data_IF_526177384567
#
_entry.id   IF_526177384567
#
_cell.length_a   1.000
_cell.length_b   1.000
_cell.length_c   1.000
_cell.angle_alpha   90.00
_cell.angle_beta   90.00
_cell.angle_gamma   90.00
#
_symmetry.space_group_name_H-M   'P 1'
#
loop_
_entity.id
_entity.type
_entity.pdbx_description
1 polymer ?
#
# COMPACT_ATOMS: atom_id res chain seq x y z
N UNK A 1 27.69 -60.59 -28.23
CA UNK A 1 26.45 -60.67 -27.96
C UNK A 1 26.24 -60.72 -26.34
N UNK A 2 26.94 -61.53 -25.60
CA UNK A 2 26.89 -61.74 -24.58
C UNK A 2 27.48 -60.53 -23.18
N UNK A 3 27.86 -60.14 -23.94
CA UNK A 3 28.89 -58.26 -22.65
C UNK A 3 27.90 -57.38 -22.92
N UNK A 4 27.01 -56.95 -23.80
CA UNK A 4 25.67 -55.74 -24.10
C UNK A 4 24.82 -55.98 -22.93
N UNK A 5 24.38 -57.60 -22.43
CA UNK A 5 23.48 -57.41 -21.68
C UNK A 5 23.40 -57.38 -20.47
N UNK A 6 24.96 -57.66 -19.71
CA UNK A 6 25.37 -57.55 -18.12
C UNK A 6 25.80 -56.27 -18.15
N UNK A 7 26.13 -55.16 -18.90
CA UNK A 7 26.09 -53.92 -18.86
C UNK A 7 24.68 -53.44 -18.55
N UNK A 8 23.66 -53.76 -19.23
CA UNK A 8 22.12 -53.07 -19.05
C UNK A 8 21.51 -53.35 -18.06
N UNK A 9 21.76 -54.65 -17.32
CA UNK A 9 21.39 -55.41 -16.08
C UNK A 9 22.02 -54.69 -15.10
N UNK A 10 23.61 -54.26 -14.83
CA UNK A 10 23.88 -53.02 -13.94
C UNK A 10 23.21 -51.81 -13.77
N UNK A 11 23.09 -51.25 -14.85
CA UNK A 11 22.68 -50.20 -15.06
C UNK A 11 21.04 -49.79 -14.63
N UNK A 12 20.49 -51.26 -14.79
CA UNK A 12 19.09 -51.40 -14.05
C UNK A 12 18.58 -51.27 -12.69
N UNK A 13 19.98 -52.38 -12.16
CA UNK A 13 20.15 -52.43 -11.17
C UNK A 13 20.69 -51.07 -9.53
N UNK A 14 21.46 -50.29 -10.70
CA UNK A 14 21.82 -48.81 -9.58
C UNK A 14 20.47 -47.90 -10.03
N UNK A 15 19.72 -47.85 -10.53
CA UNK A 15 18.44 -47.21 -10.86
C UNK A 15 17.45 -47.68 -9.28
N UNK A 16 17.63 -48.84 -9.02
CA UNK A 16 17.03 -49.07 -7.88
C UNK A 16 17.37 -49.00 -6.15
N UNK A 17 18.98 -48.46 -6.30
CA UNK A 17 19.30 -48.11 -5.67
C UNK A 17 19.87 -47.05 -5.12
N UNK A 18 18.43 -45.93 -5.87
CA UNK A 18 18.77 -44.07 -5.18
C UNK A 18 18.03 -44.41 -4.29
N UNK A 19 18.63 -43.76 -2.75
CA UNK A 19 17.97 -43.85 -1.82
C UNK A 19 16.62 -42.69 -2.12
N UNK A 20 15.50 -42.92 -2.19
CA UNK A 20 14.45 -41.88 -1.78
C UNK A 20 14.75 -41.08 -0.30
N UNK A 21 15.66 -40.37 -0.51
CA UNK A 21 15.84 -38.72 0.00
C UNK A 21 14.44 -38.57 0.43
N UNK A 22 13.62 -38.78 1.03
CA UNK A 22 12.67 -38.12 1.63
C UNK A 22 13.28 -37.05 2.45
N UNK A 23 13.17 -35.77 1.77
CA UNK A 23 13.47 -34.20 2.26
C UNK A 23 12.35 -34.78 3.19
N UNK A 24 12.79 -34.67 4.79
CA UNK A 24 11.82 -34.48 5.94
C UNK A 24 12.07 -33.33 5.95
N UNK A 25 10.68 -32.61 5.26
CA UNK A 25 10.60 -30.87 6.09
C UNK A 25 10.50 -31.05 7.33
N UNK A 26 11.32 -29.95 7.90
CA UNK A 26 11.29 -29.47 9.36
C UNK A 26 10.26 -29.51 9.96
N UNK A 27 9.36 -29.78 11.21
CA UNK A 27 8.66 -29.60 11.07
C UNK A 27 8.38 -27.95 11.50
N UNK A 28 6.93 -27.18 10.34
CA UNK A 28 6.91 -26.20 10.34
C UNK A 28 6.86 -25.93 12.15
N UNK A 29 7.53 -25.07 13.12
CA UNK A 29 7.06 -24.72 14.35
C UNK A 29 5.50 -24.46 14.39
N UNK A 30 4.98 -24.85 15.03
CA UNK A 30 3.37 -24.48 14.76
C UNK A 30 3.07 -23.11 15.77
N UNK A 31 2.40 -22.52 15.12
CA UNK A 31 2.60 -20.70 15.52
C UNK A 31 1.53 -20.42 16.49
N UNK A 32 1.35 -21.86 17.58
CA UNK A 32 0.64 -22.10 18.78
C UNK A 32 0.59 -21.08 19.79
N UNK A 33 1.82 -20.36 19.92
CA UNK A 33 2.15 -20.00 21.37
C UNK A 33 2.60 -18.45 20.84
N UNK A 34 2.35 -17.69 20.25
CA UNK A 34 2.40 -16.20 19.84
C UNK A 34 1.10 -15.67 20.71
N UNK A 35 1.45 -15.49 22.20
CA UNK A 35 0.62 -14.34 23.09
C UNK A 35 0.15 -13.63 22.58
N UNK A 36 -0.86 -13.04 22.51
CA UNK A 36 -1.72 -12.09 21.93
C UNK A 36 -1.02 -10.86 22.41
N UNK A 37 -0.62 -9.95 21.85
CA UNK A 37 0.14 -8.82 22.23
C UNK A 37 -1.02 -7.96 22.82
N UNK A 38 -0.71 -6.97 24.00
CA UNK A 38 -1.67 -6.25 24.47
C UNK A 38 -1.78 -5.02 24.24
N UNK A 39 -2.58 -3.80 23.82
CA UNK A 39 -2.59 -2.72 23.74
C UNK A 39 -1.05 -2.30 24.26
N UNK A 40 -0.61 -2.04 25.37
CA UNK A 40 0.69 -1.35 26.09
C UNK A 40 1.86 -2.04 25.43
N UNK A 41 1.78 -2.98 24.93
CA UNK A 41 2.73 -3.68 24.15
C UNK A 41 3.25 -3.43 23.09
N UNK A 42 2.43 -2.72 22.36
CA UNK A 42 2.39 -2.14 21.20
C UNK A 42 2.21 -0.51 20.86
N UNK A 43 1.67 -0.02 21.69
CA UNK A 43 1.59 1.51 22.08
C UNK A 43 2.08 1.82 23.58
N UNK A 44 2.99 1.69 23.42
CA UNK A 44 3.96 1.85 24.24
C UNK A 44 3.74 3.32 25.21
N UNK A 45 4.07 3.73 26.33
CA UNK A 45 4.18 5.31 27.17
C UNK A 45 5.51 5.99 26.28
N UNK A 46 6.10 5.48 25.53
CA UNK A 46 7.29 6.18 24.51
C UNK A 46 6.41 6.93 23.33
N UNK A 47 5.34 6.48 23.23
CA UNK A 47 4.23 7.27 21.90
C UNK A 47 3.83 8.36 22.07
N UNK A 48 4.21 8.83 21.09
CA UNK A 48 4.27 10.34 20.49
C UNK A 48 2.66 10.19 19.61
N UNK A 49 1.45 10.50 20.50
CA UNK A 49 -0.05 10.68 19.81
C UNK A 49 -0.24 11.86 19.31
N UNK A 50 -0.87 11.86 17.52
CA UNK A 50 -1.31 12.87 17.59
C UNK A 50 -2.53 12.32 16.83
N UNK A 51 -3.61 13.00 17.56
CA UNK A 51 -5.29 12.51 17.58
C UNK A 51 -5.79 13.19 16.59
N UNK A 52 -6.94 12.63 15.47
CA UNK A 52 -7.88 13.36 14.67
C UNK A 52 -8.63 12.25 13.70
N UNK A 53 -8.48 12.56 12.45
CA UNK A 53 -9.26 11.37 11.79
C UNK A 53 -8.76 9.60 12.49
N UNK A 54 -7.42 9.68 12.20
CA UNK A 54 -7.01 8.72 13.08
C UNK A 54 -6.04 9.06 13.90
N UNK A 55 -5.61 8.03 15.09
CA UNK A 55 -4.83 7.95 16.15
C UNK A 55 -3.14 7.70 15.50
N UNK A 56 -2.34 8.53 14.94
CA UNK A 56 -1.39 8.61 14.74
C UNK A 56 0.01 8.21 15.55
N UNK A 57 0.32 7.26 16.31
CA UNK A 57 1.74 6.95 17.26
C UNK A 57 2.93 6.79 16.51
N UNK A 58 3.85 7.63 17.04
CA UNK A 58 5.28 7.61 17.09
C UNK A 58 5.81 6.94 17.93
N UNK A 59 6.61 5.83 17.39
CA UNK A 59 7.42 5.03 18.71
C UNK A 59 8.82 4.86 17.73
N UNK A 60 10.06 5.70 18.10
CA UNK A 60 11.28 6.14 17.47
C UNK A 60 10.87 5.92 16.39
N UNK A 61 11.32 5.40 14.59
CA UNK A 61 11.11 5.56 13.60
C UNK A 61 10.02 5.08 12.68
N UNK A 62 9.00 4.40 13.97
CA UNK A 62 7.81 4.01 13.27
C UNK A 62 6.57 4.80 13.72
N UNK A 63 5.74 4.56 13.00
CA UNK A 63 4.23 4.75 12.81
C UNK A 63 3.37 4.05 12.65
N UNK A 64 2.37 4.33 13.38
CA UNK A 64 1.24 3.37 13.49
C UNK A 64 0.17 4.71 13.44
N UNK A 65 -0.86 3.50 12.48
CA UNK A 65 -2.01 4.17 12.71
C UNK A 65 -3.25 3.45 13.62
N UNK A 66 -3.98 3.83 14.34
CA UNK A 66 -4.77 3.22 15.17
C UNK A 66 -6.47 3.96 14.24
N UNK A 67 -7.10 2.95 13.98
CA UNK A 67 -8.29 3.32 13.08
C UNK A 67 -9.07 2.68 13.51
N UNK A 68 -10.35 3.61 13.91
CA UNK A 68 -11.54 3.25 14.22
C UNK A 68 -12.60 2.51 13.25
N UNK A 69 -13.00 1.32 14.10
CA UNK A 69 -13.97 0.41 13.07
C UNK A 69 -14.84 1.15 12.12
N UNK A 70 -15.35 2.24 12.36
CA UNK A 70 -16.69 3.28 11.54
C UNK A 70 -15.89 3.69 10.14
N UNK A 71 -14.42 3.89 10.31
CA UNK A 71 -13.75 4.46 9.29
C UNK A 71 -13.41 3.57 7.80
N UNK A 72 -13.44 2.08 9.14
CA UNK A 72 -13.72 1.26 7.67
C UNK A 72 -14.74 1.37 6.28
N UNK A 73 -14.22 0.41 5.05
CA UNK A 73 -15.55 1.08 3.95
C UNK A 73 -15.35 2.40 3.65
N UNK A 74 -15.13 3.53 4.14
CA UNK A 74 -15.47 4.60 4.29
C UNK A 74 -14.34 5.22 2.70
N UNK A 75 -14.79 6.04 2.05
CA UNK A 75 -13.89 6.70 0.58
C UNK A 75 -13.06 7.75 1.44
N UNK A 76 -11.63 7.59 0.83
CA UNK A 76 -11.14 8.74 1.44
C UNK A 76 -9.90 9.12 0.27
N UNK A 77 -9.93 10.39 -0.19
CA UNK A 77 -9.25 11.11 -1.22
C UNK A 77 -7.72 11.30 -0.73
N UNK A 78 -7.17 10.62 -1.46
CA UNK A 78 -5.61 10.53 -1.16
C UNK A 78 -4.93 11.37 -2.48
N UNK A 79 -4.27 12.43 -2.14
CA UNK A 79 -3.50 12.93 -3.27
C UNK A 79 -2.52 13.46 -2.96
N UNK A 80 -1.39 12.60 -3.28
CA UNK A 80 0.27 13.01 -3.68
C UNK A 80 0.57 14.58 -4.52
N UNK A 81 1.53 14.93 -3.92
CA UNK A 81 2.07 16.49 -4.02
C UNK A 81 3.39 16.22 -3.67
N UNK A 82 4.44 17.09 -4.63
CA UNK A 82 5.81 17.26 -4.31
C UNK A 82 5.67 18.35 -3.56
N UNK A 83 6.40 18.57 -2.18
CA UNK A 83 6.37 19.84 -1.34
C UNK A 83 8.00 20.28 -1.43
N UNK A 84 8.54 19.54 -2.03
CA UNK A 84 10.13 20.02 -2.20
C UNK A 84 10.92 19.02 -3.47
N UNK A 85 11.82 19.28 -4.19
CA UNK A 85 12.80 18.70 -4.82
C UNK A 85 13.76 19.55 -5.22
N UNK A 86 14.45 18.17 -5.92
CA UNK A 86 16.04 18.50 -6.33
C UNK A 86 16.01 19.40 -7.33
N UNK A 87 17.24 20.04 -7.43
CA UNK A 87 16.80 21.66 -8.46
C UNK A 87 17.10 21.02 -9.79
N UNK A 88 17.67 19.45 -10.06
CA UNK A 88 17.69 19.09 -11.31
C UNK A 88 16.31 18.90 -12.12
N UNK A 89 15.07 19.12 -11.17
CA UNK A 89 13.88 18.30 -11.41
C UNK A 89 13.05 19.58 -11.58
N UNK A 90 12.82 20.65 -12.45
CA UNK A 90 11.74 21.91 -12.67
C UNK A 90 10.51 22.05 -12.41
N UNK A 91 9.77 20.84 -11.33
CA UNK A 91 8.80 20.74 -11.19
C UNK A 91 8.34 21.00 -9.56
N UNK A 92 8.23 21.68 -8.83
CA UNK A 92 7.65 22.19 -7.37
C UNK A 92 6.58 22.04 -7.43
N UNK A 93 5.67 22.04 -6.51
CA UNK A 93 4.38 22.28 -6.00
C UNK A 93 3.41 21.55 -6.91
N UNK A 94 4.34 20.34 -7.68
CA UNK A 94 3.10 19.55 -8.76
C UNK A 94 2.31 18.22 -8.24
N UNK A 95 0.84 18.13 -8.52
CA UNK A 95 0.14 17.25 -8.08
C UNK A 95 0.50 15.74 -8.77
N UNK A 96 1.14 15.00 -8.42
CA UNK A 96 1.55 13.74 -8.99
C UNK A 96 0.51 12.75 -8.97
N UNK A 97 -0.28 12.67 -7.74
CA UNK A 97 -1.38 11.67 -8.38
C UNK A 97 -2.68 11.67 -7.40
N UNK A 98 -3.80 11.21 -7.72
CA UNK A 98 -4.87 11.63 -6.94
C UNK A 98 -6.08 10.33 -6.92
N UNK A 99 -6.34 9.72 -6.05
CA UNK A 99 -6.72 8.18 -6.02
C UNK A 99 -8.08 8.28 -5.12
N UNK A 100 -8.89 7.21 -4.89
CA UNK A 100 -9.86 6.99 -4.22
C UNK A 100 -9.23 5.86 -3.11
N UNK A 101 -9.12 6.24 -1.74
CA UNK A 101 -8.86 4.49 -1.02
C UNK A 101 -9.72 4.23 -0.50
N UNK A 102 -9.77 2.55 0.02
CA UNK A 102 -10.61 2.14 1.45
C UNK A 102 -9.87 1.44 1.92
N UNK A 103 -10.16 1.70 3.43
CA UNK A 103 -9.58 0.77 4.49
C UNK A 103 -10.77 -0.36 4.06
N UNK A 104 -10.05 -2.07 4.48
CA UNK A 104 -11.44 -2.77 4.57
C UNK A 104 -10.29 -3.80 5.62
N UNK A 105 -11.24 -4.14 6.34
CA UNK A 105 -10.86 -5.61 7.24
C UNK A 105 -10.85 -6.93 6.95
N UNK A 106 -9.60 -7.64 6.79
CA UNK A 106 -9.47 -9.15 5.64
C UNK A 106 -9.09 -9.79 7.20
N UNK A 107 -9.82 -10.59 7.54
CA UNK A 107 -9.39 -11.35 8.76
C UNK A 107 -8.52 -10.50 9.97
N UNK A 108 -6.68 -11.01 9.68
CA UNK A 108 -6.17 -10.52 10.60
C UNK A 108 -5.11 -9.69 10.08
N UNK A 109 -5.94 -8.58 9.14
CA UNK A 109 -5.28 -7.58 8.02
C UNK A 109 -6.16 -6.58 7.71
N UNK A 110 -5.74 -5.37 7.80
CA UNK A 110 -6.20 -3.99 7.40
C UNK A 110 -5.80 -3.91 5.87
N UNK A 111 -6.65 -4.30 4.56
CA UNK A 111 -5.96 -3.52 3.38
C UNK A 111 -6.53 -2.34 2.94
N UNK A 112 -5.46 -1.67 2.43
CA UNK A 112 -5.90 -0.42 1.84
C UNK A 112 -5.70 -0.42 0.24
N UNK A 113 -7.20 -0.23 -0.38
CA UNK A 113 -7.95 -0.65 -1.84
C UNK A 113 -8.15 0.60 -2.51
N UNK A 114 -7.80 0.98 -3.85
CA UNK A 114 -7.92 1.57 -4.46
C UNK A 114 -9.53 1.23 -5.29
N UNK A 115 -10.11 2.87 -5.15
CA UNK A 115 -11.65 2.37 -5.73
C UNK A 115 -11.57 2.92 -6.98
N UNK A 116 -12.20 2.58 -8.27
CA UNK A 116 -12.37 3.01 -9.36
C UNK A 116 -13.88 3.10 -10.05
N UNK A 117 -14.18 4.45 -10.23
CA UNK A 117 -15.10 4.97 -10.25
C UNK A 117 -15.70 5.09 -11.99
N UNK A 118 -14.70 4.62 -12.53
CA UNK A 118 -14.62 4.38 -14.20
C UNK A 118 -15.92 3.99 -14.96
N UNK A 119 -16.11 2.58 -14.45
CA UNK A 119 -17.39 1.93 -14.58
C UNK A 119 -18.50 1.92 -13.79
N UNK A 120 -19.74 2.52 -13.80
CA UNK A 120 -20.88 2.43 -12.83
C UNK A 120 -21.71 1.57 -13.51
N UNK A 121 -22.46 0.67 -12.49
CA UNK A 121 -23.98 0.54 -12.85
C UNK A 121 -24.74 0.48 -11.73
N UNK A 122 -26.17 1.24 -12.07
CA UNK A 122 -26.93 0.91 -10.98
C UNK A 122 -27.51 -0.13 -10.54
N UNK A 123 -27.52 0.02 -8.78
CA UNK A 123 -28.03 -1.34 -8.14
C UNK A 123 -29.15 -1.88 -9.12
N UNK A 124 -30.39 -1.19 -9.48
CA UNK A 124 -31.19 -1.70 -9.96
C UNK A 124 -30.99 -2.65 -11.48
N UNK A 125 -30.35 -2.49 -12.08
CA UNK A 125 -29.60 -2.75 -13.33
C UNK A 125 -28.80 -4.57 -13.34
N UNK A 126 -29.24 -5.30 -14.26
CA UNK A 126 -28.93 -6.72 -14.23
C UNK A 126 -27.54 -6.72 -14.63
N UNK A 127 -27.11 -5.83 -14.93
CA UNK A 127 -25.52 -5.45 -15.34
C UNK A 127 -24.90 -5.54 -14.45
N UNK A 128 -25.11 -5.02 -13.12
CA UNK A 128 -24.84 -4.50 -11.96
C UNK A 128 -23.34 -5.53 -11.54
N UNK A 129 -23.86 -6.62 -11.51
CA UNK A 129 -22.88 -8.14 -11.18
C UNK A 129 -22.10 -8.18 -12.27
N UNK A 130 -21.87 -7.68 -13.09
CA UNK A 130 -20.93 -8.17 -14.45
C UNK A 130 -19.87 -7.20 -13.83
N UNK A 131 -20.68 -5.93 -14.17
CA UNK A 131 -19.89 -4.57 -13.62
C UNK A 131 -18.84 -4.70 -12.48
N UNK A 132 -19.26 -5.29 -11.35
CA UNK A 132 -18.51 -5.53 -10.25
C UNK A 132 -17.00 -6.67 -10.29
N UNK A 133 -17.59 -7.15 -11.08
CA UNK A 133 -16.61 -8.88 -11.45
C UNK A 133 -15.73 -8.02 -12.15
N UNK A 134 -15.58 -7.30 -13.22
CA UNK A 134 -14.90 -6.77 -14.24
C UNK A 134 -14.04 -5.57 -13.34
N UNK A 135 -14.36 -4.82 -12.51
CA UNK A 135 -13.98 -3.83 -11.41
C UNK A 135 -13.46 -4.33 -10.09
N UNK A 136 -12.29 -5.19 -9.93
CA UNK A 136 -12.23 -5.77 -8.66
C UNK A 136 -11.03 -5.07 -8.46
N UNK A 137 -11.48 -4.56 -7.10
CA UNK A 137 -10.39 -3.02 -6.63
C UNK A 137 -9.35 -3.61 -6.29
N UNK A 138 -8.27 -3.42 -6.74
CA UNK A 138 -6.43 -3.48 -6.83
C UNK A 138 -6.37 -3.27 -5.02
N UNK A 139 -5.02 -4.22 -4.28
CA UNK A 139 -5.23 -4.18 -2.78
C UNK A 139 -4.03 -3.38 -3.40
N UNK A 140 -3.44 -1.92 -2.74
CA UNK A 140 -2.23 -1.09 -2.54
C UNK A 140 -1.29 -1.94 -1.24
N UNK A 141 -1.45 -2.15 -0.59
CA UNK A 141 -1.15 -2.66 0.49
C UNK A 141 -1.73 -3.60 1.58
N UNK A 142 -1.06 -4.02 2.59
CA UNK A 142 -1.86 -5.19 3.26
C UNK A 142 -1.03 -4.94 4.66
N UNK A 143 -1.39 -4.50 5.68
CA UNK A 143 -1.40 -4.45 7.34
C UNK A 143 -1.57 -5.23 8.19
N UNK A 144 -0.66 -6.29 8.98
CA UNK A 144 -1.19 -6.82 10.02
C UNK A 144 -1.80 -5.91 11.31
N UNK A 145 -2.58 -6.70 11.88
CA UNK A 145 -3.47 -5.52 12.82
C UNK A 145 -2.51 -6.46 13.90
N UNK A 146 -1.47 -5.40 14.51
CA UNK A 146 -0.28 -5.60 15.57
C UNK A 146 -1.33 -5.84 16.75
N UNK A 147 -2.65 -5.15 17.20
CA UNK A 147 -2.97 -5.07 18.18
C UNK A 147 -5.03 -4.82 18.18
N UNK A 148 -6.13 -5.28 18.43
CA UNK A 148 -7.39 -4.79 18.25
C UNK A 148 -7.56 -4.26 19.89
N UNK A 149 -7.86 -2.69 19.94
CA UNK A 149 -8.61 -2.44 20.96
C UNK A 149 -10.06 -2.24 21.35
N UNK A 150 -10.08 -3.15 21.87
CA UNK A 150 -11.84 -3.72 21.71
C UNK A 150 -12.98 -2.16 22.57
N UNK A 151 -11.99 -1.98 23.65
CA UNK A 151 -12.59 -0.68 24.20
C UNK A 151 -13.24 0.43 23.69
N UNK A 152 -12.17 0.76 22.83
CA UNK A 152 -12.37 2.20 21.52
C UNK A 152 -13.02 1.29 20.50
N UNK A 153 -13.02 0.08 20.18
CA UNK A 153 -13.12 -0.70 18.27
C UNK A 153 -12.41 0.19 17.36
N UNK A 154 -11.10 -0.05 18.06
CA UNK A 154 -9.66 0.48 16.93
C UNK A 154 -9.48 -0.46 16.56
N UNK A 155 -8.43 -0.32 15.52
CA UNK A 155 -7.32 -1.31 15.41
C UNK A 155 -5.81 -0.80 14.73
N UNK A 156 -4.93 -1.62 15.14
CA UNK A 156 -3.55 -0.78 15.26
C UNK A 156 -2.45 -1.44 14.15
N UNK A 157 -2.20 -0.71 13.21
CA UNK A 157 -1.50 -1.24 12.24
C UNK A 157 0.00 -0.46 12.21
N UNK A 158 0.71 -1.04 11.83
CA UNK A 158 2.69 -0.44 11.85
C UNK A 158 2.18 0.21 9.63
N UNK A 159 2.06 1.44 9.69
CA UNK A 159 2.02 1.91 8.48
C UNK A 159 3.36 2.58 7.72
N UNK A 160 4.67 2.32 8.59
CA UNK A 160 5.98 2.74 8.21
C UNK A 160 6.56 2.33 6.67
N UNK A 161 6.12 1.35 6.49
CA UNK A 161 6.60 1.03 5.10
C UNK A 161 5.68 1.31 4.26
N UNK A 162 4.64 1.79 4.61
CA UNK A 162 3.75 2.54 3.24
C UNK A 162 4.43 3.78 3.08
N UNK A 163 5.34 4.35 3.81
CA UNK A 163 5.95 5.80 3.67
C UNK A 163 7.41 5.12 3.12
N UNK A 164 7.69 4.60 3.68
CA UNK A 164 9.44 4.60 3.79
C UNK A 164 10.15 3.13 2.32
N UNK A 165 9.06 2.55 1.83
CA UNK A 165 9.15 1.68 0.33
C UNK A 165 8.79 2.24 -0.63
N UNK A 166 9.15 2.07 -1.75
CA UNK A 166 8.30 1.91 -3.13
C UNK A 166 6.62 1.71 -3.82
N UNK A 167 6.15 2.70 -2.53
CA UNK A 167 4.85 1.55 -2.91
C UNK A 167 4.36 2.85 -4.15
N UNK A 168 3.80 2.54 -5.34
CA UNK A 168 3.35 3.36 -6.30
C UNK A 168 2.72 4.53 -6.38
N UNK A 169 1.44 3.98 -5.60
CA UNK A 169 0.30 5.00 -5.04
C UNK A 169 0.79 6.12 -4.25
N UNK A 170 2.09 5.84 -3.78
CA UNK A 170 2.24 7.13 -2.78
C UNK A 170 4.06 7.71 -2.54
N UNK A 171 4.24 7.31 -4.61
CA UNK A 171 5.70 7.33 -4.74
C UNK A 171 5.63 8.45 -6.02
N UNK A 172 6.75 8.50 -6.81
CA UNK A 172 6.51 9.40 -7.71
C UNK A 172 6.46 9.02 -9.12
N UNK A 173 5.77 9.21 -9.74
CA UNK A 173 5.15 8.13 -10.93
C UNK A 173 6.26 7.66 -12.18
N UNK A 174 6.08 6.28 -12.33
CA UNK A 174 6.83 5.58 -13.51
C UNK A 174 7.26 6.56 -14.76
N UNK A 175 6.17 7.21 -15.41
CA UNK A 175 6.10 8.00 -16.80
C UNK A 175 6.78 9.02 -16.62
N UNK A 176 6.89 9.80 -15.13
CA UNK A 176 8.18 10.96 -14.43
C UNK A 176 9.36 10.10 -14.38
N UNK A 177 9.75 9.22 -14.43
CA UNK A 177 10.58 8.70 -13.25
C UNK A 177 11.52 8.20 -14.86
N UNK A 178 10.52 7.62 -15.77
CA UNK A 178 11.24 7.23 -17.05
C UNK A 178 12.27 8.98 -17.62
N UNK A 179 11.29 9.81 -17.89
CA UNK A 179 11.69 10.90 -18.47
C UNK A 179 13.02 11.61 -17.90
N UNK A 180 12.89 11.43 -15.92
CA UNK A 180 14.16 12.10 -15.40
C UNK A 180 14.75 11.26 -15.48
N UNK A 181 15.45 9.97 -15.73
CA UNK A 181 15.99 8.85 -15.72
C UNK A 181 16.32 8.41 -14.25
N UNK A 182 15.59 8.64 -13.30
CA UNK A 182 15.32 8.36 -12.54
C UNK A 182 14.70 6.73 -12.00
N UNK A 183 15.91 6.16 -11.21
CA UNK A 183 15.37 4.29 -11.34
C UNK A 183 14.69 3.83 -10.02
N UNK A 184 15.35 2.59 -9.38
CA UNK A 184 14.84 2.41 -8.08
C UNK A 184 15.03 3.71 -6.62
N UNK A 185 14.22 3.26 -6.05
CA UNK A 185 14.15 3.94 -4.24
C UNK A 185 15.38 3.36 -3.58
N UNK A 186 15.95 4.25 -3.41
CA UNK A 186 16.95 3.61 -1.57
C UNK A 186 16.21 3.98 -0.66
N UNK A 187 15.82 2.96 0.40
CA UNK A 187 14.87 3.15 1.16
C UNK A 187 16.06 2.76 2.46
N UNK A 188 17.34 3.11 2.47
CA UNK A 188 18.40 3.69 3.62
C UNK A 188 18.19 5.03 3.37
N UNK A 189 18.20 5.88 2.34
CA UNK A 189 18.23 7.19 2.51
C UNK A 189 16.76 7.61 2.02
N UNK A 190 15.68 7.21 2.50
CA UNK A 190 14.19 7.22 2.39
C UNK A 190 13.64 7.56 3.78
N UNK A 191 12.68 8.20 4.21
CA UNK A 191 12.81 8.76 5.60
C UNK A 191 11.34 9.36 5.54
N UNK A 192 10.67 9.39 6.90
CA UNK A 192 9.04 9.80 7.21
C UNK A 192 9.69 10.94 7.70
N UNK A 193 9.45 11.73 7.42
CA UNK A 193 9.52 13.69 7.98
C UNK A 193 8.64 13.67 9.45
N UNK A 194 7.13 13.81 8.86
CA UNK A 194 6.16 13.51 9.63
C UNK A 194 4.85 13.45 9.42
N UNK A 195 4.01 12.77 10.31
CA UNK A 195 2.89 12.31 9.79
C UNK A 195 2.06 12.82 10.95
N UNK A 196 0.66 13.87 10.51
CA UNK A 196 0.00 14.74 11.19
C UNK A 196 -1.68 13.91 11.15
N UNK A 197 -2.32 13.94 12.05
CA UNK A 197 -3.81 13.90 12.26
C UNK A 197 -4.45 14.72 12.02
N UNK A 198 -5.23 15.14 11.70
CA UNK A 198 -6.26 16.17 11.73
C UNK A 198 -7.96 15.64 11.42
N UNK A 199 -8.80 16.62 12.25
CA UNK A 199 -10.29 16.23 11.79
C UNK A 199 -10.74 14.80 10.77
N UNK A 200 -10.54 15.85 9.95
CA UNK A 200 -11.09 14.84 8.54
C UNK A 200 -9.48 14.66 7.56
N UNK A 201 -8.68 14.51 7.82
CA UNK A 201 -7.60 14.40 6.72
C UNK A 201 -6.12 13.60 7.46
N UNK A 202 -5.43 13.31 6.96
CA UNK A 202 -3.94 12.66 7.31
C UNK A 202 -3.19 13.59 6.87
N UNK A 203 -2.37 14.09 6.93
CA UNK A 203 -0.97 14.63 6.27
C UNK A 203 0.58 13.90 6.45
N UNK A 204 0.61 13.28 5.54
CA UNK A 204 2.36 12.42 5.40
C UNK A 204 3.14 13.36 4.68
N UNK A 205 4.33 13.63 5.19
CA UNK A 205 5.52 14.08 4.72
C UNK A 205 6.48 13.01 4.78
N UNK A 206 7.22 12.89 3.79
CA UNK A 206 8.49 11.46 3.67
C UNK A 206 8.94 12.08 2.24
N UNK A 207 10.87 11.53 2.25
CA UNK A 207 11.65 12.06 1.75
C UNK A 207 11.82 11.04 1.28
N UNK A 208 11.64 11.11 0.04
CA UNK A 208 12.21 9.84 -1.52
C UNK A 208 13.48 9.80 -2.00
N UNK A 209 14.36 9.42 -2.05
CA UNK A 209 15.62 9.41 -2.37
C UNK A 209 15.59 7.83 -3.76
N UNK A 210 16.24 8.53 -4.77
CA UNK A 210 16.24 7.83 -6.48
C UNK A 210 17.02 7.45 -6.97
N UNK A 211 17.55 6.28 -6.91
CA UNK A 211 19.35 6.42 -8.02
C UNK A 211 18.56 7.23 -9.48
N UNK A 212 19.39 8.23 -9.76
CA UNK A 212 19.34 8.76 -11.20
C UNK A 212 20.55 8.90 -11.74
N UNK A 213 20.92 8.34 -13.29
CA UNK A 213 22.06 8.23 -13.80
C UNK A 213 22.06 10.36 -14.41
N UNK A 214 20.81 11.21 -14.08
CA UNK A 214 21.61 12.60 -14.74
C UNK A 214 21.87 13.35 -13.15
N UNK A 215 21.48 13.06 -12.36
CA UNK A 215 22.37 13.22 -11.04
C UNK A 215 23.53 13.13 -11.12
N UNK A 216 24.41 14.26 -10.61
CA UNK A 216 25.60 14.48 -10.30
C UNK A 216 26.67 13.47 -9.65
N UNK A 217 25.50 13.11 -8.35
CA UNK A 217 25.93 11.91 -6.97
C UNK A 217 25.21 10.84 -7.32
N UNK A 218 24.27 10.56 -8.31
CA UNK A 218 23.94 9.40 -9.00
C UNK A 218 22.40 9.23 -7.88
N UNK A 219 22.33 10.55 -7.48
CA UNK A 219 20.64 10.25 -6.50
C UNK A 219 20.23 11.53 -6.41
N UNK A 220 18.61 11.20 -6.47
CA UNK A 220 17.83 12.36 -6.56
C UNK A 220 16.98 12.80 -5.28
N UNK A 221 16.62 13.37 -4.32
CA UNK A 221 15.89 13.24 -3.57
C UNK A 221 14.39 14.38 -3.22
N UNK A 222 13.52 13.59 -3.02
CA UNK A 222 12.02 14.80 -3.07
C UNK A 222 11.42 14.61 -1.57
N UNK A 223 10.95 15.41 -1.49
CA UNK A 223 9.49 15.79 -0.03
C UNK A 223 8.48 16.01 -0.73
N UNK A 224 8.21 14.44 -0.84
CA UNK A 224 6.55 14.16 -0.85
C UNK A 224 5.38 14.33 0.34
N UNK A 225 4.46 15.44 -0.23
CA UNK A 225 3.10 15.20 0.86
C UNK A 225 1.77 14.36 0.36
N UNK A 226 1.53 13.50 1.19
CA UNK A 226 0.57 12.58 1.15
C UNK A 226 -0.85 13.41 2.03
N UNK A 227 -1.83 13.91 1.16
CA UNK A 227 -3.02 14.25 1.78
C UNK A 227 -3.65 12.99 1.88
N UNK A 228 -4.66 12.35 2.73
CA UNK A 228 -5.79 11.22 2.72
C UNK A 228 -6.79 12.06 3.39
N UNK A 229 -7.80 12.35 2.48
CA UNK A 229 -8.93 13.20 3.04
C UNK A 229 -10.11 12.52 3.27
N UNK A 230 -11.00 12.19 4.25
CA UNK A 230 -12.13 11.49 4.35
C UNK A 230 -13.41 11.88 3.42
N UNK A 231 -13.47 11.59 2.49
CA UNK A 231 -14.76 11.83 1.62
C UNK A 231 -16.33 12.06 2.58
N UNK A 232 -17.53 12.36 2.09
CA UNK A 232 -18.81 12.93 3.03
C UNK A 232 -19.44 11.58 2.42
N UNK A 233 -20.40 10.72 3.35
CA UNK A 233 -21.16 10.09 3.33
C UNK A 233 -21.81 10.48 1.98
N UNK A 234 -22.46 11.40 1.88
CA UNK A 234 -23.31 11.69 1.05
C UNK A 234 -22.53 12.97 0.22
N UNK A 235 -22.61 12.18 -1.17
CA UNK A 235 -21.45 13.04 -2.24
C UNK A 235 -22.43 14.50 -2.42
N UNK A 236 -22.33 14.92 -3.39
CA UNK A 236 -22.82 16.26 -4.44
C UNK A 236 -23.79 15.69 -5.20
N UNK A 237 -24.48 15.83 -5.17
CA UNK A 237 -25.64 15.89 -6.42
C UNK A 237 -24.76 15.99 -7.80
N UNK A 238 -24.92 15.27 -8.55
CA UNK A 238 -23.99 14.81 -10.13
C UNK A 238 -24.55 16.07 -11.37
N UNK A 239 -23.42 16.71 -11.91
CA UNK A 239 -23.50 18.15 -12.61
C UNK A 239 -23.42 17.19 -14.00
N UNK A 240 -24.62 16.67 -14.76
CA UNK A 240 -24.61 16.52 -15.98
C UNK A 240 -24.01 17.68 -17.33
N UNK A 241 -23.17 17.44 -18.20
CA UNK A 241 -22.31 18.38 -19.38
C UNK A 241 -23.34 19.04 -19.54
N UNK A 242 -23.34 20.26 -20.23
CA UNK A 242 -24.34 20.80 -20.99
C UNK A 242 -23.57 21.66 -21.89
N UNK A 243 -23.80 21.47 -23.30
CA UNK A 243 -22.86 22.08 -24.02
C UNK A 243 -23.00 23.74 -24.28
N UNK A 244 -23.56 24.10 -23.62
CA UNK A 244 -23.98 25.68 -23.49
C UNK A 244 -22.85 26.11 -22.20
N UNK A 245 -22.39 25.30 -21.70
CA UNK A 245 -21.88 25.95 -20.54
C UNK A 245 -20.22 25.61 -20.84
N UNK A 246 -19.54 24.85 -21.58
CA UNK A 246 -18.50 24.80 -21.92
C UNK A 246 -17.33 24.24 -20.43
N UNK A 247 -17.54 23.36 -19.81
CA UNK A 247 -17.32 22.69 -18.94
C UNK A 247 -16.04 21.76 -18.77
N UNK A 248 -14.79 21.35 -18.65
CA UNK A 248 -14.62 20.08 -18.81
C UNK A 248 -15.25 19.02 -17.98
N UNK A 249 -14.99 17.76 -18.37
CA UNK A 249 -15.53 16.66 -17.88
C UNK A 249 -15.09 15.25 -17.48
N UNK A 250 -15.40 14.83 -16.63
CA UNK A 250 -15.32 13.42 -16.65
C UNK A 250 -16.05 12.48 -17.07
N UNK A 251 -16.04 11.83 -18.19
CA UNK A 251 -16.70 10.84 -18.83
C UNK A 251 -16.43 9.23 -17.87
N UNK A 252 -17.82 8.89 -17.46
CA UNK A 252 -18.08 7.59 -16.99
C UNK A 252 -18.62 6.62 -17.81
N UNK A 253 -18.11 4.85 -18.04
CA UNK A 253 -19.00 4.10 -18.31
C UNK A 253 -20.26 3.41 -17.85
#
# INVERSE_FOLDING_TARGET
>A
MKTTNYILTLILALLLLSPNTYSQKKPEKSDKDKKEKTYSDVITDKAVTDKGLFEVHKIGEKYYYEIHDSLLNRDMLMVTRIAKMAKEIPLGAHKLSEQVLSWQKFDNNLLLKELSFSNFASDSLPIKEAVSNANFEPIIASFKIEVENKDKNTFVVDVTNLFKTDVKSFGYPQSYRKRNKISSLDTKLSFIESIRSFPLNIESKHIKTYKSSDAKNGQISMLLNNSMILLPKKPMKRRYFDERVGWFTTSQT
#
